data_IF_438682334624
#
_entry.id   IF_438682334624
#
_cell.length_a   1.000
_cell.length_b   1.000
_cell.length_c   1.000
_cell.angle_alpha   90.00
_cell.angle_beta   90.00
_cell.angle_gamma   90.00
#
_symmetry.space_group_name_H-M   'P 1'
#
loop_
_entity.id
_entity.type
_entity.pdbx_description
1 polymer ?
#
# COMPACT_ATOMS: atom_id res chain seq x y z
N UNK A 1 16.91 -12.21 2.84
CA UNK A 1 15.78 -11.92 3.58
C UNK A 1 14.83 -11.86 3.08
N UNK A 2 13.32 -11.83 3.81
CA UNK A 2 11.79 -12.23 3.07
C UNK A 2 11.76 -10.33 2.94
N UNK A 3 11.81 -9.65 3.37
CA UNK A 3 11.54 -8.29 2.86
C UNK A 3 12.28 -7.53 1.55
N UNK A 4 13.33 -8.05 1.18
CA UNK A 4 14.02 -7.89 0.09
C UNK A 4 13.36 -8.57 -1.18
N UNK A 5 12.85 -9.98 -1.04
CA UNK A 5 12.31 -10.92 -1.78
C UNK A 5 10.67 -10.05 -2.52
N UNK A 6 9.83 -9.64 -1.24
CA UNK A 6 8.76 -8.96 -1.34
C UNK A 6 9.23 -7.45 -2.13
N UNK A 7 10.14 -6.62 -1.70
CA UNK A 7 10.16 -5.60 -2.70
C UNK A 7 10.73 -6.07 -4.03
N UNK A 8 11.22 -6.85 -4.29
CA UNK A 8 12.26 -7.21 -5.99
C UNK A 8 10.85 -7.59 -6.16
N UNK A 9 9.90 -8.70 -5.91
CA UNK A 9 8.52 -9.34 -6.62
C UNK A 9 7.95 -8.14 -7.01
N UNK A 10 7.42 -7.10 -5.93
CA UNK A 10 6.89 -5.49 -5.78
C UNK A 10 6.99 -5.05 -6.86
N UNK A 11 8.58 -4.59 -6.99
CA UNK A 11 9.18 -3.87 -7.99
C UNK A 11 9.07 -4.01 -9.34
N UNK A 12 9.49 -5.64 -9.81
CA UNK A 12 8.96 -6.27 -11.06
C UNK A 12 7.67 -5.63 -11.45
N UNK A 13 7.00 -6.22 -10.40
CA UNK A 13 5.47 -6.14 -11.15
C UNK A 13 4.95 -4.64 -10.84
N UNK A 14 5.17 -3.70 -10.47
CA UNK A 14 4.77 -2.35 -10.28
C UNK A 14 5.62 -1.79 -11.66
N UNK A 15 6.98 -1.88 -11.96
CA UNK A 15 7.66 -1.12 -13.01
C UNK A 15 6.74 -2.01 -14.51
N UNK A 16 6.22 -2.73 -14.49
CA UNK A 16 5.68 -3.86 -15.86
C UNK A 16 4.47 -3.65 -15.90
N UNK A 17 3.84 -2.09 -14.94
CA UNK A 17 2.60 -1.58 -15.21
C UNK A 17 2.51 -0.49 -16.76
N UNK A 18 1.77 -0.62 -17.62
CA UNK A 18 2.37 0.40 -18.31
C UNK A 18 0.92 1.66 -18.14
N UNK A 19 1.51 2.93 -18.04
CA UNK A 19 0.71 4.31 -17.89
C UNK A 19 -0.60 4.34 -18.41
N UNK A 20 -0.82 3.66 -19.50
CA UNK A 20 -1.94 3.56 -20.24
C UNK A 20 -3.15 2.63 -19.26
N UNK A 21 -2.31 2.07 -18.78
CA UNK A 21 -3.55 1.14 -17.96
C UNK A 21 -4.16 1.39 -16.82
N UNK A 22 -3.51 2.68 -16.40
CA UNK A 22 -4.53 3.67 -15.42
C UNK A 22 -5.52 4.07 -15.97
N UNK A 23 -5.09 5.05 -17.06
CA UNK A 23 -6.22 5.37 -17.97
C UNK A 23 -7.19 4.42 -17.95
N UNK A 24 -6.81 3.72 -18.26
CA UNK A 24 -8.05 2.70 -18.94
C UNK A 24 -8.89 1.70 -17.69
N UNK A 25 -8.51 1.73 -16.77
CA UNK A 25 -9.08 1.33 -15.30
C UNK A 25 -10.02 2.31 -14.82
N UNK A 26 -9.13 3.29 -14.98
CA UNK A 26 -10.14 4.68 -14.40
C UNK A 26 -11.51 5.09 -15.45
N UNK A 27 -11.42 5.02 -16.74
CA UNK A 27 -11.99 5.41 -17.72
C UNK A 27 -12.90 3.92 -18.18
N UNK A 28 -12.65 3.02 -17.11
CA UNK A 28 -13.84 1.81 -17.74
C UNK A 28 -13.17 1.22 -19.21
N UNK A 29 -12.42 1.94 -19.80
CA UNK A 29 -12.31 1.75 -21.29
C UNK A 29 -12.10 0.05 -22.05
N UNK A 30 -11.44 -0.74 -21.52
CA UNK A 30 -11.18 -2.04 -22.08
C UNK A 30 -11.76 -2.71 -21.09
N UNK A 31 -12.60 -4.16 -21.66
CA UNK A 31 -12.59 -5.21 -20.60
C UNK A 31 -11.52 -6.46 -21.11
N UNK A 32 -10.35 -6.10 -21.11
CA UNK A 32 -9.33 -6.99 -20.76
C UNK A 32 -9.00 -7.37 -19.91
N UNK A 33 -8.82 -8.77 -19.88
CA UNK A 33 -8.73 -10.01 -18.74
C UNK A 33 -7.33 -9.92 -18.37
N UNK A 34 -6.25 -9.23 -18.46
CA UNK A 34 -5.07 -9.35 -18.42
C UNK A 34 -4.38 -7.94 -17.52
N UNK A 35 -4.75 -7.69 -16.92
CA UNK A 35 -3.84 -6.09 -16.29
C UNK A 35 -3.46 -5.91 -15.26
N UNK A 36 -2.16 -5.57 -15.57
CA UNK A 36 -0.84 -5.78 -14.31
C UNK A 36 -1.01 -5.13 -13.24
N UNK A 37 -1.58 -3.78 -13.50
CA UNK A 37 -2.59 -2.67 -12.52
C UNK A 37 -3.32 -3.55 -11.41
N UNK A 38 -4.27 -4.21 -12.22
CA UNK A 38 -5.37 -5.33 -11.37
C UNK A 38 -4.71 -6.10 -10.41
N UNK A 39 -3.54 -6.79 -10.69
CA UNK A 39 -2.93 -7.79 -10.45
C UNK A 39 -1.96 -7.29 -9.08
N UNK A 40 -1.48 -5.67 -9.32
CA UNK A 40 -0.76 -5.22 -8.51
C UNK A 40 -1.67 -4.79 -7.67
N UNK A 41 -2.80 -4.03 -7.47
CA UNK A 41 -3.75 -4.24 -6.39
C UNK A 41 -4.35 -5.05 -5.78
N UNK A 42 -4.36 -6.14 -6.09
CA UNK A 42 -4.60 -7.65 -5.47
C UNK A 42 -3.40 -8.03 -4.35
N UNK A 43 -1.99 -7.63 -4.61
CA UNK A 43 -0.69 -7.68 -3.56
C UNK A 43 -0.94 -7.38 -2.46
N UNK A 44 -1.54 -5.66 -2.15
CA UNK A 44 -1.32 -5.54 -0.99
C UNK A 44 -2.61 -6.74 -0.07
N UNK A 45 -4.19 -7.20 -0.64
CA UNK A 45 -4.29 -7.72 0.21
C UNK A 45 -4.07 -9.23 0.23
N UNK A 46 -3.73 -9.84 -1.22
CA UNK A 46 -2.33 -10.71 -0.55
C UNK A 46 -1.90 -11.04 0.47
N UNK A 47 -0.83 -10.52 0.90
CA UNK A 47 0.33 -9.69 1.89
C UNK A 47 -0.42 -9.28 3.13
N UNK A 48 -1.83 -8.61 3.28
CA UNK A 48 -2.21 -8.46 4.47
C UNK A 48 -3.06 -9.80 4.86
N UNK A 49 -3.71 -10.27 3.96
CA UNK A 49 -4.28 -12.12 4.50
C UNK A 49 -3.47 -12.74 4.55
N UNK A 50 -2.11 -12.78 4.40
CA UNK A 50 -0.73 -13.64 4.48
C UNK A 50 -0.14 -13.19 6.19
N UNK A 51 -0.28 -12.50 6.26
CA UNK A 51 0.00 -12.16 7.71
C UNK A 51 -1.16 -12.69 8.49
N UNK A 52 -2.05 -11.96 8.29
CA UNK A 52 -3.38 -12.61 9.11
C UNK A 52 -3.39 -14.02 9.52
N UNK A 53 -3.11 -14.88 8.26
CA UNK A 53 -3.17 -16.04 8.21
C UNK A 53 -2.23 -16.71 8.89
N UNK A 54 -0.99 -16.40 8.79
CA UNK A 54 0.16 -16.71 9.36
C UNK A 54 0.10 -16.70 10.63
N UNK A 55 -0.43 -15.77 11.65
CA UNK A 55 -0.11 -15.36 12.99
C UNK A 55 -1.66 -15.96 13.43
N UNK A 56 -2.84 -15.84 13.30
CA UNK A 56 -4.12 -16.83 12.88
C UNK A 56 -4.16 -18.26 13.06
N UNK A 57 -3.44 -18.81 12.49
CA UNK A 57 -2.88 -20.55 12.54
C UNK A 57 -2.07 -21.15 13.71
N UNK A 58 -1.10 -19.93 14.00
CA UNK A 58 -0.23 -20.86 15.21
C UNK A 58 -1.11 -20.71 16.63
N UNK A 59 -1.10 -21.53 16.82
CA UNK A 59 -2.22 -21.64 18.44
C UNK A 59 -1.61 -21.01 19.23
N UNK A 60 -0.32 -21.75 19.61
CA UNK A 60 0.72 -21.14 20.86
C UNK A 60 1.04 -19.45 21.33
N UNK A 61 0.36 -19.25 21.97
CA UNK A 61 0.55 -17.56 22.33
C UNK A 61 2.19 -17.29 22.09
N UNK A 62 2.96 -17.65 22.76
CA UNK A 62 4.38 -17.45 22.64
C UNK A 62 5.01 -17.40 21.57
N UNK A 63 4.71 -18.68 20.63
CA UNK A 63 5.35 -18.62 19.22
C UNK A 63 4.25 -17.44 18.21
N UNK A 64 3.37 -17.47 18.18
CA UNK A 64 2.53 -16.49 17.67
C UNK A 64 2.91 -15.10 17.77
N UNK A 65 3.15 -14.29 19.54
CA UNK A 65 4.07 -13.33 19.36
C UNK A 65 5.79 -13.24 18.87
N UNK A 66 5.99 -14.29 18.63
CA UNK A 66 7.72 -14.03 17.50
C UNK A 66 7.06 -13.79 16.59
N UNK A 67 6.08 -14.15 15.74
CA UNK A 67 5.43 -14.11 14.66
C UNK A 67 5.03 -12.79 14.28
N UNK A 68 4.30 -12.55 15.20
CA UNK A 68 4.24 -10.57 15.03
C UNK A 68 5.47 -10.12 15.17
N UNK A 69 6.19 -10.27 16.06
CA UNK A 69 7.76 -9.52 15.90
C UNK A 69 8.13 -9.19 14.60
N UNK A 70 8.51 -10.72 13.93
CA UNK A 70 9.15 -10.71 12.90
C UNK A 70 8.69 -10.45 11.99
N UNK A 71 7.27 -10.13 11.63
CA UNK A 71 6.59 -9.24 10.78
C UNK A 71 6.10 -7.69 10.86
N UNK A 72 6.11 -6.88 12.13
CA UNK A 72 6.95 -5.68 12.71
C UNK A 72 8.15 -5.47 11.89
N UNK A 73 9.00 -6.68 11.86
CA UNK A 73 10.78 -6.30 11.64
C UNK A 73 10.46 -6.42 9.83
N UNK A 74 9.81 -6.71 9.14
CA UNK A 74 9.61 -7.15 8.14
C UNK A 74 9.50 -6.04 7.55
N UNK A 75 8.54 -5.63 7.88
CA UNK A 75 7.44 -3.96 7.73
C UNK A 75 8.62 -3.21 8.23
N UNK A 76 9.62 -2.80 9.31
CA UNK A 76 9.96 -1.61 9.06
C UNK A 76 11.51 -2.10 8.40
N UNK A 77 11.94 -3.15 7.71
CA UNK A 77 13.00 -4.07 6.64
C UNK A 77 12.11 -3.09 5.26
N UNK A 78 10.95 -3.12 4.69
CA UNK A 78 10.30 -2.42 3.56
C UNK A 78 9.74 -1.03 3.98
N UNK A 79 9.78 -0.91 4.91
CA UNK A 79 10.11 1.18 5.15
C UNK A 79 11.42 1.36 4.26
N UNK A 80 12.55 0.70 5.29
CA UNK A 80 13.74 1.30 5.08
C UNK A 80 14.43 1.01 3.22
N UNK A 81 13.68 0.03 2.80
CA UNK A 81 13.68 -0.56 1.00
C UNK A 81 12.71 0.54 0.25
N UNK A 82 12.29 1.24 1.09
CA UNK A 82 10.97 2.34 0.36
C UNK A 82 9.78 1.44 -0.39
N UNK A 83 9.69 0.25 -0.26
CA UNK A 83 8.45 -0.52 0.02
C UNK A 83 7.15 0.10 0.95
N UNK A 84 6.30 1.01 0.34
CA UNK A 84 5.53 1.42 1.17
C UNK A 84 4.11 0.31 0.84
N UNK A 85 3.93 -0.01 -0.15
CA UNK A 85 3.10 -1.05 -0.43
C UNK A 85 3.08 -2.22 0.17
N UNK A 86 3.76 -2.53 0.83
CA UNK A 86 3.98 -4.09 1.67
C UNK A 86 4.30 -3.75 2.88
N UNK A 87 4.90 -2.67 2.76
CA UNK A 87 4.64 -1.97 4.98
C UNK A 87 3.48 -2.05 5.19
N UNK A 88 2.48 -1.48 4.19
CA UNK A 88 1.08 -0.70 4.99
C UNK A 88 0.38 -2.21 4.54
N UNK A 89 0.78 -3.17 3.75
CA UNK A 89 0.28 -4.74 3.38
C UNK A 89 0.00 -4.98 5.05
N UNK A 90 1.40 -4.98 5.80
CA UNK A 90 1.74 -5.70 6.87
C UNK A 90 1.46 -5.34 7.94
N UNK A 91 1.56 -3.78 8.10
CA UNK A 91 0.40 -3.26 9.23
C UNK A 91 -0.68 -3.47 9.31
N UNK A 92 -1.70 -3.40 8.30
CA UNK A 92 -2.85 -3.72 8.16
C UNK A 92 -3.34 -5.20 8.72
N UNK A 93 -2.64 -5.56 8.48
CA UNK A 93 -2.90 -7.71 8.26
C UNK A 93 -2.64 -7.42 9.74
N UNK A 94 -1.52 -6.50 10.76
CA UNK A 94 -1.69 -6.94 12.40
C UNK A 94 -2.47 -6.15 12.90
N UNK A 95 -2.68 -4.71 12.39
CA UNK A 95 -3.97 -3.79 12.67
C UNK A 95 -5.20 -4.69 12.42
N UNK A 96 -5.33 -5.81 11.57
CA UNK A 96 -6.56 -6.01 11.82
C UNK A 96 -7.35 -7.04 12.78
N UNK A 97 -8.69 -6.75 12.87
CA UNK A 97 -9.78 -7.12 14.26
C UNK A 97 -8.85 -8.62 14.37
N UNK A 98 -8.51 -9.84 13.61
CA UNK A 98 -8.42 -10.79 13.98
C UNK A 98 -6.90 -10.85 14.64
N UNK A 99 -6.49 -10.28 14.52
CA UNK A 99 -5.04 -10.34 14.94
C UNK A 99 -4.99 -8.95 16.60
N UNK A 100 -5.88 -7.62 16.51
CA UNK A 100 -5.36 -6.92 17.55
C UNK A 100 -5.93 -7.13 18.80
N UNK A 101 -7.35 -8.09 18.55
CA UNK A 101 -7.64 -8.56 19.64
C UNK A 101 -7.58 -9.57 20.21
N UNK A 102 -5.81 -10.18 20.11
CA UNK A 102 -5.52 -11.26 20.86
C UNK A 102 -4.38 -10.70 21.54
N UNK A 103 -5.19 -10.02 22.72
CA UNK A 103 -4.52 -9.42 24.01
C UNK A 103 -3.09 -10.15 24.89
N UNK A 104 -3.46 -11.56 25.22
CA UNK A 104 -2.70 -11.99 25.67
C UNK A 104 -1.49 -12.77 24.51
N UNK A 105 -1.53 -12.45 23.54
CA UNK A 105 -0.25 -12.42 22.76
C UNK A 105 0.45 -11.42 22.55
N UNK A 106 -0.02 -10.14 22.23
CA UNK A 106 0.66 -8.89 22.34
C UNK A 106 1.04 -8.42 23.98
N UNK A 107 0.61 -8.73 24.74
CA UNK A 107 1.46 -8.82 26.46
C UNK A 107 2.45 -9.52 26.19
N UNK A 108 2.95 -10.48 25.33
CA UNK A 108 4.25 -11.69 25.12
C UNK A 108 4.80 -10.69 23.87
N UNK A 109 4.63 -9.75 23.23
CA UNK A 109 5.63 -9.00 22.34
C UNK A 109 6.39 -8.42 23.04
N UNK A 110 7.83 -8.15 23.00
CA UNK A 110 8.57 -6.83 23.38
C UNK A 110 8.03 -5.48 23.16
N UNK A 111 8.05 -4.64 24.43
CA UNK A 111 7.49 -3.39 24.59
C UNK A 111 8.44 -2.38 22.70
N UNK A 112 9.55 -2.65 23.02
CA UNK A 112 10.35 -2.05 21.53
C UNK A 112 9.47 -2.40 20.27
N UNK A 113 9.23 -3.10 19.97
CA UNK A 113 8.75 -3.68 18.47
C UNK A 113 6.96 -3.18 18.90
N UNK A 114 6.54 -2.84 20.11
CA UNK A 114 4.83 -2.39 19.77
C UNK A 114 5.37 -1.17 19.46
N UNK A 115 6.08 -0.35 20.13
CA UNK A 115 6.13 0.95 19.96
C UNK A 115 6.86 1.05 18.71
N UNK A 116 7.38 0.26 17.77
CA UNK A 116 7.81 0.25 16.37
C UNK A 116 6.77 0.16 15.49
N UNK A 117 5.78 -0.69 15.99
CA UNK A 117 4.34 -0.83 16.00
C UNK A 117 3.63 0.47 15.25
N UNK A 118 3.50 1.14 16.21
CA UNK A 118 2.60 2.55 16.68
C UNK A 118 2.97 3.55 15.73
N UNK A 119 4.47 3.36 16.05
CA UNK A 119 5.48 4.49 15.05
C UNK A 119 5.30 4.50 13.56
N UNK A 120 5.37 3.27 13.42
CA UNK A 120 5.12 3.11 11.41
C UNK A 120 3.56 3.22 10.98
N UNK A 121 2.65 2.68 12.26
CA UNK A 121 1.06 2.64 12.26
C UNK A 121 0.92 4.62 11.81
N UNK A 122 1.60 5.23 12.41
CA UNK A 122 1.76 6.59 12.44
C UNK A 122 1.35 7.39 11.02
N UNK A 123 2.35 6.69 9.92
CA UNK A 123 2.09 7.28 8.72
C UNK A 123 0.49 6.67 8.05
N UNK A 124 -0.04 6.00 8.75
CA UNK A 124 -1.86 5.08 8.33
C UNK A 124 -2.86 6.21 8.78
N UNK A 125 -2.19 7.20 9.18
CA UNK A 125 -2.86 8.39 10.10
C UNK A 125 -3.97 8.85 8.64
N UNK A 126 -5.39 8.45 8.73
CA UNK A 126 -5.84 9.72 7.64
C UNK A 126 -6.45 11.08 7.22
N UNK A 127 -5.95 11.29 8.62
CA UNK A 127 -5.72 12.87 8.76
C UNK A 127 -5.16 13.93 7.94
N UNK A 128 -5.59 14.90 7.52
CA UNK A 128 -5.35 15.83 6.49
C UNK A 128 -5.01 14.94 5.19
N UNK A 129 -5.70 13.95 4.92
CA UNK A 129 -5.66 13.27 3.56
C UNK A 129 -4.21 12.71 3.29
N UNK A 130 -3.82 11.85 4.56
CA UNK A 130 -2.69 11.28 4.42
C UNK A 130 -1.18 12.54 4.96
N UNK A 131 -1.47 13.73 5.64
CA UNK A 131 -0.59 14.00 5.34
C UNK A 131 1.06 13.56 6.33
N UNK A 132 1.21 13.14 6.86
CA UNK A 132 2.13 12.42 7.25
C UNK A 132 2.77 11.53 6.31
N UNK A 133 2.33 10.77 5.75
CA UNK A 133 2.31 9.58 4.53
C UNK A 133 2.90 10.43 3.36
N UNK A 134 1.85 11.62 3.25
CA UNK A 134 2.03 12.02 1.76
C UNK A 134 3.74 13.44 2.05
N UNK A 135 4.09 13.54 3.02
CA UNK A 135 5.29 14.19 3.66
C UNK A 135 6.30 13.16 3.44
N UNK A 136 6.38 11.97 3.72
CA UNK A 136 7.14 10.83 3.63
C UNK A 136 7.55 10.51 2.07
N UNK A 137 6.59 10.32 1.08
CA UNK A 137 6.73 9.77 -0.16
C UNK A 137 7.32 11.24 -0.80
N UNK A 138 7.16 12.71 -0.81
CA UNK A 138 7.68 13.42 -0.78
C UNK A 138 8.98 13.98 -0.98
N UNK A 139 9.89 13.05 0.23
CA UNK A 139 10.90 13.14 0.65
C UNK A 139 11.89 11.87 0.05
N UNK A 140 11.26 11.21 -0.32
CA UNK A 140 11.39 9.75 -0.58
C UNK A 140 12.36 9.81 -2.21
N UNK A 141 13.16 9.44 -2.07
CA UNK A 141 14.31 9.43 -3.72
C UNK A 141 13.96 8.03 -4.04
N UNK A 142 13.59 7.80 -5.38
CA UNK A 142 13.86 6.67 -6.31
C UNK A 142 14.86 5.84 -6.15
N UNK A 143 14.93 4.40 -6.31
CA UNK A 143 13.82 3.22 -6.37
C UNK A 143 13.20 3.41 -4.84
N UNK A 144 11.56 3.51 -5.68
CA UNK A 144 10.47 3.13 -4.09
C UNK A 144 9.30 2.68 -4.77
N UNK A 145 8.19 2.33 -4.11
CA UNK A 145 7.16 1.67 -4.30
C UNK A 145 6.12 2.06 -3.23
N UNK A 146 5.11 3.35 -4.41
CA UNK A 146 4.20 3.93 -3.04
C UNK A 146 3.21 2.95 -2.65
N UNK A 147 1.91 3.37 -1.73
CA UNK A 147 1.18 3.03 -1.30
C UNK A 147 -0.09 3.09 -2.15
N UNK A 148 -0.30 1.79 -3.38
CA UNK A 148 -0.72 2.72 -4.25
C UNK A 148 -2.47 2.19 -3.92
N UNK A 149 -3.31 2.18 -3.11
CA UNK A 149 -4.58 2.48 -2.81
C UNK A 149 -4.65 4.02 -2.92
N UNK A 150 -3.97 4.64 -2.05
CA UNK A 150 -3.92 6.24 -1.99
C UNK A 150 -4.02 6.91 -3.18
N UNK A 151 -2.84 6.41 -4.45
CA UNK A 151 -2.78 6.75 -5.73
C UNK A 151 -3.90 6.52 -6.58
N UNK A 152 -4.62 5.40 -6.53
CA UNK A 152 -6.10 5.13 -7.11
C UNK A 152 -7.24 5.64 -6.40
N UNK A 153 -7.30 5.86 -5.16
CA UNK A 153 -8.06 6.88 -4.22
C UNK A 153 -8.09 8.43 -5.40
N UNK A 154 -6.22 8.63 -5.17
CA UNK A 154 -6.30 10.58 -6.00
C UNK A 154 -6.70 10.19 -7.44
N UNK A 155 -6.61 9.19 -7.88
CA UNK A 155 -7.31 9.19 -9.50
C UNK A 155 -8.67 9.52 -9.16
N UNK A 156 -9.49 8.41 -8.44
CA UNK A 156 -10.57 8.79 -8.47
C UNK A 156 -11.56 9.55 -8.21
N UNK A 157 -11.00 10.79 -7.51
CA UNK A 157 -11.40 11.64 -7.06
C UNK A 157 -10.88 12.80 -8.06
N UNK A 158 -9.73 12.62 -8.74
CA UNK A 158 -9.65 13.63 -9.81
C UNK A 158 -10.86 13.35 -10.73
N UNK A 159 -11.22 12.33 -11.05
CA UNK A 159 -12.08 11.44 -12.66
C UNK A 159 -13.49 12.10 -11.65
N UNK A 160 -13.85 11.84 -10.77
CA UNK A 160 -15.35 12.06 -10.54
C UNK A 160 -15.27 13.29 -9.82
N UNK A 161 -14.51 14.29 -9.61
CA UNK A 161 -14.58 15.84 -9.41
C UNK A 161 -14.63 16.64 -10.22
N UNK A 162 -14.52 16.17 -11.34
CA UNK A 162 -14.31 16.87 -12.38
C UNK A 162 -14.66 16.91 -13.94
N UNK A 163 -15.89 17.39 -14.34
CA UNK A 163 -16.68 16.74 -15.71
C UNK A 163 -15.46 16.47 -16.85
N UNK A 164 -15.38 15.40 -17.68
CA UNK A 164 -14.48 15.14 -18.82
C UNK A 164 -14.98 16.41 -19.90
N UNK A 165 -16.12 17.10 -19.39
CA UNK A 165 -16.38 18.00 -21.02
C UNK A 165 -17.37 19.20 -20.09
N UNK A 166 -16.63 20.03 -20.68
CA UNK A 166 -17.57 21.75 -20.04
C UNK A 166 -17.88 22.38 -21.10
N UNK A 167 -18.71 23.00 -21.49
CA UNK A 167 -19.46 23.48 -22.71
C UNK A 167 -19.55 22.70 -23.74
N UNK A 168 -19.80 21.59 -23.96
CA UNK A 168 -19.38 20.65 -24.96
C UNK A 168 -18.51 20.01 -25.37
N UNK A 169 -17.21 20.95 -24.93
CA UNK A 169 -15.72 20.77 -25.35
C UNK A 169 -14.80 20.07 -24.34
N UNK A 170 -13.91 19.06 -24.59
CA UNK A 170 -13.23 18.45 -23.69
C UNK A 170 -12.65 18.77 -22.64
N UNK A 171 -12.77 18.41 -21.06
CA UNK A 171 -11.45 19.51 -20.09
C UNK A 171 -10.07 18.71 -20.12
N UNK A 172 -9.56 19.57 -20.42
CA UNK A 172 -7.98 18.97 -20.92
C UNK A 172 -7.58 19.45 -19.25
N UNK A 173 -8.08 20.33 -18.22
CA UNK A 173 -7.38 20.47 -17.00
C UNK A 173 -7.83 19.31 -16.22
N UNK A 174 -8.78 18.64 -16.44
CA UNK A 174 -9.15 17.09 -15.45
C UNK A 174 -8.00 16.39 -16.18
N UNK A 175 -7.39 16.26 -17.73
CA UNK A 175 -6.78 15.42 -18.19
C UNK A 175 -5.01 15.64 -18.05
N UNK A 176 -4.82 16.87 -17.68
CA UNK A 176 -3.55 17.21 -17.30
C UNK A 176 -3.54 17.27 -15.44
N UNK A 177 -4.55 17.10 -14.67
CA UNK A 177 -4.79 16.80 -13.50
C UNK A 177 -4.09 15.21 -13.36
N UNK A 178 -4.62 13.98 -14.44
CA UNK A 178 -4.45 12.70 -13.83
C UNK A 178 -3.28 12.60 -15.00
N UNK A 179 -3.18 13.27 -15.71
CA UNK A 179 -1.55 12.58 -16.63
C UNK A 179 -0.28 12.89 -15.72
N UNK A 180 -0.47 14.38 -14.09
CA UNK A 180 0.48 14.36 -13.68
C UNK A 180 0.35 13.50 -12.18
N UNK A 181 -0.37 12.75 -11.71
CA UNK A 181 -0.81 11.80 -11.20
C UNK A 181 0.05 10.82 -11.60
N UNK A 182 -0.06 10.18 -12.48
CA UNK A 182 0.49 9.23 -13.31
C UNK A 182 1.77 9.39 -13.63
N UNK A 183 1.88 10.45 -13.81
CA UNK A 183 3.79 10.70 -13.98
C UNK A 183 4.52 10.83 -12.95
N UNK A 184 3.73 10.81 -11.78
CA UNK A 184 4.28 11.16 -10.57
C UNK A 184 4.43 9.30 -9.79
N UNK A 185 4.14 8.85 -10.56
CA UNK A 185 4.08 7.12 -10.07
C UNK A 185 5.26 6.37 -11.21
N UNK A 186 5.67 6.73 -12.18
CA UNK A 186 6.09 6.22 -13.40
C UNK A 186 7.33 6.65 -13.45
N UNK A 187 7.69 7.78 -12.46
CA UNK A 187 9.61 7.74 -12.27
C UNK A 187 10.02 6.66 -11.72
#
# INVERSE_FOLDING_TARGET
DVACHLTSRDMDMFRSIDPLEYINDLFELSASSANKLSTFSEVLNEEMFWVITEVCSEPNSLKRSKIIKQFIKIAERCYKLKNFNSMFAILSGLGHGSISRLKLTWEKVPDKYIKLFEEMQGFMDPSRNMLKYRNLILNATPPMIPFFPLIKKDLTFIHFGNDSRVDGLVNFDKLRMIAKEIRLISK
#
